data_IF_875876063943
#
_entry.id   IF_875876063943
#
_cell.length_a   1.000
_cell.length_b   1.000
_cell.length_c   1.000
_cell.angle_alpha   90.00
_cell.angle_beta   90.00
_cell.angle_gamma   90.00
#
_symmetry.space_group_name_H-M   'P 1'
#
loop_
_entity.id
_entity.type
_entity.pdbx_description
1 polymer ?
#
# COMPACT_ATOMS: atom_id res chain seq x y z
N UNK A 1 20.11 7.32 -11.07
CA UNK A 1 19.38 5.87 -12.03
C UNK A 1 18.75 6.02 -11.45
N UNK A 2 17.28 5.60 -12.14
CA UNK A 2 15.86 5.26 -11.66
C UNK A 2 16.13 3.96 -10.80
N UNK A 3 15.37 3.57 -9.52
CA UNK A 3 15.44 2.48 -9.67
C UNK A 3 14.28 1.68 -10.02
N UNK A 4 14.73 0.50 -10.17
CA UNK A 4 14.13 -0.84 -11.17
C UNK A 4 12.31 -0.64 -10.25
N UNK A 5 11.00 -0.97 -11.00
CA UNK A 5 10.78 -1.81 -10.73
C UNK A 5 10.65 -3.07 -9.46
N UNK A 6 9.62 -2.64 -8.02
CA UNK A 6 9.65 -3.62 -7.07
C UNK A 6 8.24 -4.15 -6.93
N UNK A 7 7.47 -4.39 -7.52
CA UNK A 7 5.86 -4.78 -7.79
C UNK A 7 5.72 -5.04 -9.36
N UNK A 8 5.05 -6.11 -9.36
CA UNK A 8 4.55 -6.37 -10.21
C UNK A 8 2.96 -6.63 -10.32
N UNK A 9 1.81 -6.20 -11.04
CA UNK A 9 0.67 -6.33 -10.02
C UNK A 9 0.17 -7.75 -11.01
N UNK A 10 -0.20 -8.75 -10.74
CA UNK A 10 -0.66 -9.70 -11.10
C UNK A 10 -2.19 -9.79 -11.23
N UNK A 11 -3.04 -9.33 -10.12
CA UNK A 11 -4.27 -8.98 -10.09
C UNK A 11 -4.42 -7.70 -9.62
N UNK A 12 -5.86 -6.88 -10.10
CA UNK A 12 -5.54 -6.03 -9.63
C UNK A 12 -6.58 -5.51 -8.39
N UNK A 13 -7.20 -6.81 -7.88
CA UNK A 13 -8.26 -6.88 -6.79
C UNK A 13 -9.48 -6.47 -7.36
N UNK A 14 -10.48 -5.93 -6.53
CA UNK A 14 -11.73 -4.96 -6.43
C UNK A 14 -11.83 -3.75 -7.05
N UNK A 15 -10.42 -2.65 -6.27
CA UNK A 15 -10.12 -1.73 -6.42
C UNK A 15 -8.68 -1.60 -5.62
N UNK A 16 -7.78 -1.28 -6.13
CA UNK A 16 -6.82 -0.95 -5.80
C UNK A 16 -5.87 0.55 -6.21
N UNK A 17 -5.39 1.48 -5.50
CA UNK A 17 -4.77 2.61 -5.79
C UNK A 17 -3.80 2.61 -5.16
N UNK A 18 -2.93 3.94 -5.63
CA UNK A 18 -1.79 4.27 -4.74
C UNK A 18 -2.33 5.95 -3.95
N UNK A 19 -1.39 5.69 -2.47
CA UNK A 19 -2.40 6.87 -1.81
C UNK A 19 -0.88 6.95 -0.59
N UNK A 20 -0.99 8.25 -0.40
CA UNK A 20 -0.65 9.04 0.58
C UNK A 20 -1.26 9.28 1.56
N UNK A 21 -1.20 11.04 2.28
CA UNK A 21 -1.77 11.66 2.53
C UNK A 21 -2.58 12.75 2.49
N UNK A 22 -2.44 12.63 1.20
CA UNK A 22 -3.37 13.58 0.76
C UNK A 22 -2.73 14.74 -0.02
N UNK A 23 -3.71 15.19 -0.65
CA UNK A 23 -3.14 16.83 -1.27
C UNK A 23 -4.04 18.05 -0.45
N UNK A 24 -3.70 18.79 0.19
CA UNK A 24 -4.34 19.67 1.06
C UNK A 24 -3.73 21.22 0.47
N UNK A 25 -4.78 22.30 0.29
CA UNK A 25 -4.59 23.77 -0.06
C UNK A 25 -4.85 23.99 -1.70
N UNK A 26 -5.60 22.89 -1.86
CA UNK A 26 -6.44 23.04 -3.48
C UNK A 26 -7.99 23.34 -3.43
N UNK A 27 -8.29 23.16 -2.34
CA UNK A 27 -9.54 23.13 -2.13
C UNK A 27 -10.94 24.41 -2.62
N UNK A 28 -9.80 25.70 -3.13
CA UNK A 28 -10.75 26.81 -3.65
C UNK A 28 -11.00 26.53 -5.44
N UNK A 29 -10.02 25.45 -5.94
CA UNK A 29 -10.12 25.04 -6.82
C UNK A 29 -11.34 23.89 -7.44
N UNK A 30 -11.85 23.44 -6.48
CA UNK A 30 -12.87 22.18 -6.46
C UNK A 30 -11.79 21.12 -6.20
N UNK A 31 -10.52 21.07 -6.43
CA UNK A 31 -9.81 20.05 -6.35
C UNK A 31 -9.88 18.98 -4.65
N UNK A 32 -10.66 17.65 -4.65
CA UNK A 32 -10.06 16.97 -3.41
C UNK A 32 -9.35 16.58 -2.31
N UNK A 33 -8.89 16.16 -1.61
CA UNK A 33 -8.03 16.10 -1.49
C UNK A 33 -7.23 14.24 -1.43
N UNK A 34 -8.17 13.58 -2.01
CA UNK A 34 -7.75 12.03 -1.72
C UNK A 34 -7.18 11.93 -0.57
N UNK A 35 -6.14 10.75 -0.57
CA UNK A 35 -5.47 10.30 0.55
C UNK A 35 -6.20 9.02 0.88
N UNK A 36 -5.17 8.53 1.43
CA UNK A 36 -5.56 7.15 2.37
C UNK A 36 -7.49 7.49 3.17
N UNK A 37 -7.86 6.60 3.11
CA UNK A 37 -9.25 6.47 4.08
C UNK A 37 -9.40 6.27 5.30
N UNK A 38 -8.09 5.65 5.62
CA UNK A 38 -7.89 5.37 6.79
C UNK A 38 -5.99 5.46 7.19
N UNK A 39 -5.92 7.02 7.15
CA UNK A 39 -4.52 7.53 7.21
C UNK A 39 -3.64 6.70 8.30
N UNK A 40 -4.34 6.37 9.58
CA UNK A 40 -3.86 5.74 10.53
C UNK A 40 -3.29 4.31 10.25
N UNK A 41 -4.03 3.58 9.49
CA UNK A 41 -3.11 2.44 8.97
C UNK A 41 -2.31 1.97 7.97
N UNK A 42 -2.39 3.39 7.12
CA UNK A 42 -1.27 3.64 6.10
C UNK A 42 -0.13 3.92 6.83
N UNK A 43 -0.19 5.15 7.45
CA UNK A 43 1.01 5.59 8.02
C UNK A 43 1.97 4.77 9.25
N UNK A 44 0.98 3.67 10.02
CA UNK A 44 1.56 2.59 10.92
C UNK A 44 1.95 1.42 9.67
N UNK A 45 1.80 1.04 8.51
CA UNK A 45 2.01 -0.15 7.59
C UNK A 45 3.56 0.87 7.04
N UNK A 46 3.87 2.08 7.10
CA UNK A 46 5.17 2.81 6.44
C UNK A 46 5.58 2.61 7.46
N UNK A 47 5.64 3.08 8.91
CA UNK A 47 6.06 3.12 9.60
C UNK A 47 7.06 2.08 10.29
N UNK A 48 6.26 0.73 9.89
CA UNK A 48 6.57 -0.80 10.01
C UNK A 48 7.41 -1.60 8.90
N UNK A 49 7.81 -0.86 8.24
CA UNK A 49 8.77 -1.29 7.16
C UNK A 49 9.72 -0.29 7.03
N UNK A 50 9.62 0.70 7.94
CA UNK A 50 11.14 1.41 8.13
C UNK A 50 11.03 2.79 7.32
N UNK A 51 10.00 3.13 6.95
CA UNK A 51 9.56 4.42 6.04
C UNK A 51 9.11 5.48 6.70
N UNK A 52 9.24 6.58 5.97
CA UNK A 52 8.76 7.50 6.56
C UNK A 52 7.04 7.94 6.76
N UNK A 53 6.42 7.98 7.39
CA UNK A 53 4.61 8.15 7.87
C UNK A 53 3.72 8.44 6.61
N UNK A 54 4.35 9.38 6.15
CA UNK A 54 3.15 10.10 4.85
C UNK A 54 4.41 9.76 3.47
N UNK A 55 4.56 8.26 3.18
CA UNK A 55 5.02 7.82 1.98
C UNK A 55 3.75 7.40 1.57
N UNK A 56 3.84 7.06 0.40
CA UNK A 56 2.94 6.51 -0.71
C UNK A 56 2.56 4.83 -0.11
N UNK A 57 1.51 4.29 0.08
CA UNK A 57 1.50 2.73 -0.09
C UNK A 57 0.08 2.31 -0.97
N UNK A 58 -0.40 1.22 -0.62
CA UNK A 58 -1.60 0.73 -1.81
C UNK A 58 -2.64 0.90 -0.85
N UNK A 59 -3.62 1.42 -1.33
CA UNK A 59 -5.55 1.13 -1.20
C UNK A 59 -5.55 -0.04 -1.56
N UNK A 60 -6.52 -1.10 -1.03
CA UNK A 60 -6.87 -1.93 -1.66
C UNK A 60 -8.38 -1.77 -0.61
N UNK A 61 -9.22 -2.62 -1.56
CA UNK A 61 -10.90 -2.72 -0.84
C UNK A 61 -10.99 -3.73 -1.29
N UNK A 62 -11.88 -4.56 -0.35
CA UNK A 62 -12.37 -6.26 -0.72
C UNK A 62 -11.95 -7.46 -0.71
N UNK A 63 -11.30 -7.42 -2.38
CA UNK A 63 -10.41 -8.68 -2.59
C UNK A 63 -9.33 -7.37 -2.93
N UNK A 64 -8.16 -7.95 -2.65
CA UNK A 64 -7.13 -7.61 -2.47
C UNK A 64 -6.19 -8.17 -3.84
N UNK A 65 -4.74 -7.51 -4.34
CA UNK A 65 -4.00 -7.20 -5.38
C UNK A 65 -3.42 -8.79 -5.16
N UNK A 66 -3.42 -9.41 -6.21
CA UNK A 66 -2.19 -10.61 -6.69
C UNK A 66 -0.74 -9.77 -6.96
N UNK A 67 0.30 -9.48 -5.94
CA UNK A 67 1.37 -8.77 -6.79
C UNK A 67 2.76 -10.07 -6.69
N UNK A 68 3.43 -9.79 -7.54
CA UNK A 68 4.77 -10.45 -7.53
C UNK A 68 5.49 -9.44 -7.09
N UNK A 69 6.86 -9.90 -6.00
CA UNK A 69 8.05 -8.67 -5.64
C UNK A 69 8.93 -9.29 -6.50
N UNK A 70 9.75 -8.07 -7.30
CA UNK A 70 10.81 -8.05 -8.24
C UNK A 70 12.65 -7.99 -7.60
N UNK A 71 12.08 -7.52 -6.54
CA UNK A 71 13.32 -7.79 -6.00
C UNK A 71 12.92 -7.80 -4.19
N UNK A 72 14.31 -8.40 -3.72
CA UNK A 72 14.03 -8.50 -2.08
C UNK A 72 13.88 -7.34 -1.21
N UNK A 73 12.26 -7.14 -0.58
CA UNK A 73 11.58 -5.69 0.43
C UNK A 73 11.49 -6.17 1.74
N UNK A 74 10.78 -5.74 2.23
CA UNK A 74 9.40 -5.34 3.81
C UNK A 74 8.07 -5.31 2.91
N UNK A 75 7.22 -5.62 3.10
CA UNK A 75 6.04 -5.36 2.94
C UNK A 75 5.17 -5.36 4.44
N UNK A 76 4.33 -4.18 4.72
CA UNK A 76 3.34 -4.82 5.92
C UNK A 76 2.21 -4.24 5.54
N UNK A 77 1.23 -5.23 5.96
CA UNK A 77 -0.17 -5.13 5.69
C UNK A 77 -1.16 -4.91 6.85
N UNK A 78 -2.25 -3.43 7.05
CA UNK A 78 -2.88 -3.01 8.43
C UNK A 78 -4.29 -2.87 7.17
N UNK A 79 -4.81 -2.33 8.35
CA UNK A 79 -6.36 -2.19 8.25
C UNK A 79 -7.39 -2.64 8.63
N UNK A 80 -8.36 -3.55 7.96
CA UNK A 80 -8.99 -4.54 7.79
C UNK A 80 -8.12 -5.86 7.49
N UNK A 81 -8.59 -6.93 8.15
CA UNK A 81 -7.99 -7.89 7.94
C UNK A 81 -8.73 -8.42 6.57
N UNK A 82 -8.01 -8.50 5.14
CA UNK A 82 -7.85 -9.26 4.28
C UNK A 82 -7.96 -10.54 3.74
N UNK A 83 -7.42 -11.39 5.05
CA UNK A 83 -6.42 -12.63 4.71
C UNK A 83 -5.49 -12.63 3.64
N UNK A 84 -4.42 -11.72 4.16
CA UNK A 84 -3.38 -11.70 2.95
C UNK A 84 -2.24 -13.12 3.42
N UNK A 85 -1.82 -13.72 2.22
CA UNK A 85 -0.79 -14.71 2.42
C UNK A 85 0.10 -14.26 1.39
N UNK A 86 1.55 -15.01 1.47
CA UNK A 86 2.60 -14.94 0.94
C UNK A 86 2.81 -16.68 0.79
N UNK A 87 2.81 -16.96 -0.91
CA UNK A 87 3.11 -17.86 -1.89
C UNK A 87 1.58 -18.78 -0.78
N UNK A 88 0.59 -18.29 -0.45
CA UNK A 88 -0.55 -18.91 -0.25
C UNK A 88 -0.63 -19.63 1.34
N UNK A 89 0.48 -19.29 1.89
CA UNK A 89 0.96 -19.13 3.44
C UNK A 89 -0.33 -17.96 3.66
N UNK A 90 -1.02 -17.94 4.79
CA UNK A 90 -1.27 -16.96 5.64
C UNK A 90 -0.02 -16.25 6.52
N UNK A 91 0.17 -14.88 6.63
CA UNK A 91 0.98 -13.86 7.08
C UNK A 91 0.00 -12.73 7.89
N UNK A 92 1.00 -12.49 9.32
CA UNK A 92 0.12 -11.76 10.28
C UNK A 92 -0.20 -10.02 9.68
N UNK A 93 -1.17 -9.54 9.63
CA UNK A 93 -1.84 -8.24 9.39
C UNK A 93 -0.68 -7.39 11.03
N UNK A 94 -0.55 -6.00 10.37
CA UNK A 94 -0.08 -5.25 11.44
C UNK A 94 1.67 -5.52 11.50
N UNK A 95 2.50 -6.56 11.10
CA UNK A 95 3.82 -6.53 11.40
C UNK A 95 4.44 -6.53 9.71
N UNK A 96 5.55 -6.02 9.89
CA UNK A 96 6.66 -5.96 8.64
C UNK A 96 7.40 -7.64 8.65
N UNK A 97 6.60 -8.18 7.28
CA UNK A 97 7.15 -9.21 6.45
C UNK A 97 8.18 -9.34 5.55
N UNK A 98 9.71 -9.60 5.35
CA UNK A 98 10.46 -10.15 4.22
C UNK A 98 9.79 -10.66 3.63
N UNK A 99 9.81 -10.43 1.79
CA UNK A 99 9.64 -11.17 1.10
C UNK A 99 11.26 -11.08 0.17
N UNK A 100 11.20 -12.47 -0.47
CA UNK A 100 12.11 -12.58 -1.25
C UNK A 100 11.78 -11.91 -2.91
N UNK A 101 12.61 -11.62 -3.82
CA UNK A 101 12.00 -11.91 -5.19
C UNK A 101 11.50 -13.08 -5.29
N UNK A 102 10.01 -12.77 -6.95
CA UNK A 102 9.25 -13.88 -7.19
C UNK A 102 8.24 -14.09 -5.77
N UNK A 103 8.33 -13.70 -4.72
CA UNK A 103 7.58 -14.13 -3.67
C UNK A 103 5.51 -13.71 -4.80
N UNK A 104 5.00 -13.82 -3.62
CA UNK A 104 3.79 -13.36 -4.53
C UNK A 104 2.70 -12.82 -3.02
N UNK A 105 2.39 -11.75 -3.04
CA UNK A 105 1.46 -11.67 -1.77
C UNK A 105 0.10 -11.70 -2.95
N UNK A 106 -0.71 -12.45 -2.42
CA UNK A 106 -2.24 -12.88 -2.22
C UNK A 106 -3.24 -12.63 -1.30
N UNK A 107 -4.42 -11.99 -1.36
CA UNK A 107 -5.23 -12.25 -0.73
C UNK A 107 -6.86 -13.24 -0.83
N UNK A 108 -7.07 -13.54 0.34
CA UNK A 108 -8.31 -14.25 -0.03
C UNK A 108 -9.71 -13.69 0.69
N UNK A 109 -10.80 -14.34 0.87
CA UNK A 109 -12.25 -13.70 1.75
C UNK A 109 -11.73 -12.90 3.07
N UNK A 110 -12.02 -11.49 3.18
CA UNK A 110 -12.41 -10.76 4.23
C UNK A 110 -12.53 -11.47 5.26
N UNK A 111 -12.00 -11.06 6.39
CA UNK A 111 -12.24 -11.64 7.85
C UNK A 111 -13.00 -10.27 9.05
N UNK A 112 -12.56 -9.29 8.41
CA UNK A 112 -12.97 -7.74 8.65
C UNK A 112 -12.46 -6.79 8.59
N UNK A 113 -13.19 -5.63 8.37
CA UNK A 113 -13.21 -4.28 7.70
C UNK A 113 -13.49 -4.49 6.47
N UNK A 114 -13.07 -2.92 5.76
CA UNK A 114 -13.09 -3.27 3.86
C UNK A 114 -12.09 -2.70 3.19
N UNK A 115 -11.32 -2.22 3.91
CA UNK A 115 -9.80 -1.70 3.46
C UNK A 115 -8.52 -2.35 3.88
N UNK A 116 -7.78 -2.34 3.34
CA UNK A 116 -6.50 -3.10 3.49
C UNK A 116 -5.53 -1.87 2.82
N UNK A 117 -3.97 -1.43 4.06
CA UNK A 117 -3.05 -0.44 3.25
C UNK A 117 -1.92 -1.70 3.04
N UNK A 118 -1.04 -1.75 1.84
CA UNK A 118 0.05 -2.41 1.84
C UNK A 118 1.33 -1.02 1.65
N UNK A 119 2.21 -1.35 2.57
CA UNK A 119 3.45 -0.17 2.74
C UNK A 119 4.38 -1.45 1.87
N UNK A 120 5.64 -0.89 1.41
CA UNK A 120 6.69 -1.66 0.82
C UNK A 120 8.16 -0.91 1.23
N UNK A 121 9.21 -1.20 1.80
CA UNK A 121 10.27 -0.55 1.97
C UNK A 121 10.67 0.17 1.14
N UNK A 122 10.85 1.73 1.17
CA UNK A 122 11.21 2.52 0.54
C UNK A 122 9.79 3.39 -0.44
N UNK A 123 8.88 3.06 -0.30
CA UNK A 123 7.47 3.65 -0.28
C UNK A 123 7.31 3.34 -2.06
N UNK A 124 6.46 3.99 -2.46
CA UNK A 124 5.53 3.98 -3.74
C UNK A 124 6.06 5.19 -4.60
N UNK A 125 6.73 4.76 -5.54
CA UNK A 125 7.11 5.95 -6.16
C UNK A 125 6.05 6.86 -7.16
N UNK A 126 6.76 7.58 -8.09
CA UNK A 126 5.66 8.32 -9.05
C UNK A 126 6.10 9.78 -9.59
N UNK A 127 4.95 10.36 -10.28
CA UNK A 127 5.17 11.71 -10.32
C UNK A 127 4.11 11.94 -8.60
N UNK A 128 4.47 13.48 -8.70
CA UNK A 128 3.68 14.01 -7.17
C UNK A 128 2.85 15.41 -8.46
N UNK A 129 1.66 14.97 -7.97
CA UNK A 129 0.33 16.22 -8.07
C UNK A 129 0.02 16.89 -7.33
N UNK A 130 0.23 17.85 -6.93
CA UNK A 130 -0.14 19.33 -5.98
C UNK A 130 0.62 18.79 -4.88
N UNK A 131 1.64 18.23 -4.93
CA UNK A 131 2.49 17.80 -3.50
C UNK A 131 2.17 16.78 -2.84
N UNK A 132 1.13 15.67 -3.86
CA UNK A 132 0.76 14.17 -3.50
C UNK A 132 0.78 13.15 -4.22
N UNK A 133 1.24 12.08 -4.26
CA UNK A 133 1.10 10.96 -4.85
C UNK A 133 -0.42 10.05 -4.76
N UNK A 134 -1.22 10.66 -4.07
CA UNK A 134 -2.63 9.57 -4.08
C UNK A 134 -3.26 9.45 -5.64
N UNK A 135 -4.06 8.73 -5.35
CA UNK A 135 -4.90 8.64 -7.11
C UNK A 135 -6.41 9.17 -6.56
N UNK A 136 -6.38 10.11 -7.40
CA UNK A 136 -8.35 11.33 -7.43
C UNK A 136 -8.68 10.45 -8.51
N UNK A 137 -9.53 9.01 -8.24
CA UNK A 137 -10.35 8.58 -9.40
C UNK A 137 -11.06 9.77 -10.07
N UNK A 138 -11.80 10.36 -9.12
CA UNK A 138 -13.11 10.99 -10.38
C UNK A 138 -12.41 11.75 -11.14
N UNK A 139 -11.21 12.76 -10.76
CA UNK A 139 -10.58 13.37 -11.84
C UNK A 139 -9.16 12.67 -12.94
N UNK A 140 -8.92 11.81 -12.41
CA UNK A 140 -8.30 10.96 -13.57
C UNK A 140 -6.58 11.40 -12.94
N UNK A 141 -6.17 11.46 -12.23
CA UNK A 141 -4.93 12.05 -11.87
C UNK A 141 -4.24 11.65 -10.27
N UNK A 142 -3.13 12.27 -10.42
CA UNK A 142 -2.13 11.26 -9.17
C UNK A 142 -1.85 9.71 -9.52
N UNK A 143 -1.14 9.37 -8.20
CA UNK A 143 -0.52 8.05 -8.27
C UNK A 143 -0.40 7.58 -9.16
N UNK A 144 -0.79 6.05 -9.79
CA UNK A 144 -0.66 5.38 -10.87
C UNK A 144 -0.93 5.94 -12.33
N UNK A 145 -1.05 7.15 -12.76
CA UNK A 145 -1.64 7.16 -14.06
C UNK A 145 -2.76 7.84 -13.89
N UNK A 146 -2.66 7.87 -12.71
CA UNK A 146 -4.68 8.68 -12.64
C UNK A 146 -5.57 7.73 -12.07
N UNK A 147 -4.63 6.38 -11.97
CA UNK A 147 -6.01 5.21 -12.33
C UNK A 147 -6.19 4.35 -11.36
N UNK A 148 -6.80 3.04 -10.92
CA UNK A 148 -6.59 1.63 -10.42
C UNK A 148 -5.36 1.36 -11.22
N UNK A 149 -4.57 0.63 -10.04
CA UNK A 149 -3.51 -0.38 -10.65
C UNK A 149 -4.51 -0.93 -11.80
N UNK A 150 -3.79 -2.20 -12.81
CA UNK A 150 -4.05 -3.07 -13.65
C UNK A 150 -3.07 -4.26 -13.82
N UNK A 151 -3.75 -5.21 -14.29
CA UNK A 151 -2.33 -6.64 -14.73
C UNK A 151 -1.70 -6.07 -15.46
N UNK A 152 -0.52 -5.76 -15.18
CA UNK A 152 1.04 -5.57 -16.39
C UNK A 152 1.49 -4.59 -15.55
N UNK A 153 0.57 -3.84 -14.47
CA UNK A 153 1.45 -2.74 -14.27
C UNK A 153 2.64 -3.11 -13.16
N UNK A 154 3.73 -2.13 -13.53
CA UNK A 154 4.64 -1.80 -12.90
C UNK A 154 4.87 -0.99 -12.09
N UNK A 155 5.00 -1.00 -10.26
CA UNK A 155 5.33 -0.05 -9.21
C UNK A 155 6.82 0.20 -8.88
N UNK A 156 7.31 1.21 -8.65
CA UNK A 156 8.80 1.61 -8.73
C UNK A 156 9.06 2.09 -7.13
N UNK A 157 10.25 2.25 -6.45
CA UNK A 157 9.87 2.59 -5.09
C UNK A 157 10.12 3.96 -5.01
N UNK A 158 10.10 4.67 -4.27
CA UNK A 158 10.00 6.21 -4.17
C UNK A 158 11.62 6.50 -3.29
N UNK A 159 12.06 5.39 -2.47
CA UNK A 159 13.51 5.48 -1.86
C UNK A 159 14.13 3.93 -1.96
N UNK A 160 15.13 3.98 -1.03
CA UNK A 160 15.77 2.49 -1.53
C UNK A 160 14.59 1.48 -0.58
N UNK A 161 14.64 0.14 -0.75
CA UNK A 161 14.19 -0.81 -0.17
C UNK A 161 14.87 -1.71 0.38
N UNK A 162 16.19 -1.11 1.10
CA UNK A 162 17.64 -1.93 1.43
C UNK A 162 17.28 -2.04 2.85
N UNK A 163 16.41 -1.84 4.09
CA UNK A 163 16.23 -1.55 4.78
C UNK A 163 15.58 -2.91 5.57
N UNK A 164 16.40 -3.91 5.72
CA UNK A 164 16.27 -5.48 6.23
C UNK A 164 15.86 -5.54 7.71
N UNK A 165 16.47 -4.23 8.03
CA UNK A 165 16.44 -4.53 9.61
C UNK A 165 15.11 -4.47 10.82
N UNK A 166 14.26 -3.69 9.99
CA UNK A 166 12.71 -3.88 10.43
C UNK A 166 12.05 -5.07 10.12
N UNK A 167 12.43 -5.77 9.52
CA UNK A 167 11.88 -6.99 9.34
C UNK A 167 11.22 -7.92 10.53
N UNK A 168 9.83 -7.92 11.11
CA UNK A 168 9.25 -9.04 12.66
C UNK A 168 8.65 -7.48 12.87
N UNK A 169 9.09 -6.27 13.30
CA UNK A 169 8.65 -5.37 13.65
C UNK A 169 6.57 -5.28 13.59
N UNK A 170 6.20 -5.59 14.72
CA UNK A 170 4.90 -5.19 15.11
C UNK A 170 4.17 -4.79 15.60
N UNK A 171 3.08 -3.79 15.05
CA UNK A 171 2.53 -2.57 16.38
C UNK A 171 1.45 -3.73 17.19
N UNK A 172 1.28 -2.91 18.20
CA UNK A 172 1.08 -3.16 19.43
C UNK A 172 -1.08 -3.42 19.28
N UNK A 173 -1.11 -4.81 19.36
CA UNK A 173 -2.33 -5.35 19.22
C UNK A 173 -3.50 -5.10 19.81
N UNK A 174 -3.42 -4.44 21.48
CA UNK A 174 -4.23 -3.25 21.89
C UNK A 174 -4.82 -2.21 21.57
N UNK A 175 -3.69 -1.28 20.06
CA UNK A 175 -4.02 -0.49 19.86
C UNK A 175 -4.34 -0.83 18.55
N UNK A 176 -4.69 -1.85 18.45
CA UNK A 176 -5.22 -1.77 16.74
C UNK A 176 -6.53 -1.65 16.69
N UNK A 177 -7.04 -0.32 15.55
CA UNK A 177 -8.22 0.15 15.77
C UNK A 177 -9.31 -1.17 15.45
N UNK A 178 -10.46 -1.15 15.74
CA UNK A 178 -11.73 -1.91 15.25
C UNK A 178 -12.50 -2.08 14.08
N UNK A 179 -12.21 -3.18 13.50
CA UNK A 179 -12.73 -2.72 11.95
C UNK A 179 -14.28 -3.46 11.93
N UNK A 180 -14.63 -3.33 11.69
CA UNK A 180 -16.46 -4.03 11.95
C UNK A 180 -16.25 -4.78 10.16
N UNK A 181 -17.40 -5.55 10.27
CA UNK A 181 -18.04 -6.40 9.11
C UNK A 181 -19.08 -5.90 8.05
N UNK A 182 -19.96 -4.47 9.01
CA UNK A 182 -20.63 -3.66 8.04
C UNK A 182 -20.35 -2.47 7.27
#
# INVERSE_FOLDING_TARGET
MAAGPILEILTPGALTSVQDLGRYGHGRYGVAPSGALDTFALRIANLLVGNRDDQAGLETMLLGPGIRILADTLLAITGGNLSPHRNKQPIAMWQAHRFNKDDILTFKSPINGFRAYIAVGGGIGGPSVMGSRSTNLPSGFGGYQGRPVKKGDFLVPEGPCDNMSAAGRSFNVGKIPHYSKE
#
